data_IF_984057085685
#
_entry.id   IF_984057085685
#
_cell.length_a   1.000
_cell.length_b   1.000
_cell.length_c   1.000
_cell.angle_alpha   90.00
_cell.angle_beta   90.00
_cell.angle_gamma   90.00
#
_symmetry.space_group_name_H-M   'P 1'
#
loop_
_entity.id
_entity.type
_entity.pdbx_description
1 polymer ?
#
# COMPACT_ATOMS: atom_id res chain seq x y z
N UNK A 1 -30.82 -71.52 -62.07
CA UNK A 1 -29.72 -71.54 -62.82
C UNK A 1 -29.12 -69.91 -63.17
N UNK A 2 -27.79 -69.78 -63.65
CA UNK A 2 -26.82 -69.03 -63.91
C UNK A 2 -26.56 -67.60 -62.52
N UNK A 3 -25.26 -67.83 -62.32
CA UNK A 3 -24.19 -68.18 -62.74
C UNK A 3 -22.97 -67.15 -61.96
N UNK A 4 -22.50 -67.70 -61.37
CA UNK A 4 -21.53 -66.87 -60.62
C UNK A 4 -20.21 -65.92 -61.44
N UNK A 5 -20.16 -64.87 -61.04
CA UNK A 5 -18.84 -64.06 -61.12
C UNK A 5 -18.12 -63.43 -60.63
N UNK A 6 -17.28 -63.87 -59.74
CA UNK A 6 -16.04 -63.34 -59.30
C UNK A 6 -15.25 -62.24 -59.98
N UNK A 7 -14.93 -61.10 -59.29
CA UNK A 7 -14.24 -60.07 -59.31
C UNK A 7 -14.58 -58.88 -58.22
N UNK A 8 -14.19 -58.54 -57.49
CA UNK A 8 -14.09 -56.96 -56.36
C UNK A 8 -13.25 -57.09 -55.59
N UNK A 9 -11.65 -56.45 -56.18
CA UNK A 9 -10.82 -55.77 -55.13
C UNK A 9 -10.87 -55.22 -53.72
N UNK A 10 -10.20 -55.73 -53.08
CA UNK A 10 -9.96 -54.78 -52.22
C UNK A 10 -9.83 -53.68 -52.05
N UNK A 11 -10.95 -52.68 -51.89
CA UNK A 11 -10.21 -51.55 -51.20
C UNK A 11 -10.08 -51.00 -49.31
N UNK A 12 -8.97 -51.31 -48.59
CA UNK A 12 -8.21 -51.02 -47.95
C UNK A 12 -8.89 -49.41 -47.71
N UNK A 13 -9.95 -48.96 -47.02
CA UNK A 13 -9.97 -47.23 -46.82
C UNK A 13 -9.30 -47.38 -45.69
N UNK A 14 -7.63 -46.52 -45.53
CA UNK A 14 -7.15 -46.45 -44.17
C UNK A 14 -7.91 -45.35 -43.45
N UNK A 15 -8.63 -45.15 -42.32
CA UNK A 15 -9.15 -44.22 -41.50
C UNK A 15 -7.77 -43.40 -40.88
N UNK A 16 -7.29 -42.87 -41.54
CA UNK A 16 -6.82 -41.58 -41.14
C UNK A 16 -6.94 -40.87 -39.49
N UNK A 17 -7.03 -41.30 -38.29
CA UNK A 17 -7.40 -40.65 -37.27
C UNK A 17 -6.95 -39.35 -36.98
N UNK A 18 -7.53 -38.49 -37.97
CA UNK A 18 -6.80 -36.89 -37.25
C UNK A 18 -6.98 -36.72 -36.07
N UNK A 19 -6.22 -36.59 -34.98
CA UNK A 19 -6.20 -36.32 -33.88
C UNK A 19 -6.35 -34.71 -33.81
N UNK A 20 -7.68 -34.48 -34.21
CA UNK A 20 -8.07 -32.63 -34.20
C UNK A 20 -7.20 -31.97 -32.50
N UNK A 21 -5.94 -31.97 -32.51
CA UNK A 21 -5.18 -30.81 -31.10
C UNK A 21 -6.71 -30.21 -30.67
N UNK A 22 -7.79 -30.34 -29.85
CA UNK A 22 -8.58 -28.94 -29.70
C UNK A 22 -7.73 -28.12 -28.91
N UNK A 23 -7.53 -26.07 -29.79
CA UNK A 23 -7.05 -25.29 -28.80
C UNK A 23 -7.25 -25.65 -27.78
N UNK A 24 -6.44 -25.87 -26.90
CA UNK A 24 -6.52 -25.34 -25.22
C UNK A 24 -7.13 -24.19 -24.70
N UNK A 25 -8.40 -24.70 -24.84
CA UNK A 25 -9.33 -23.69 -24.09
C UNK A 25 -8.54 -22.67 -23.06
N UNK A 26 -8.36 -21.24 -23.51
CA UNK A 26 -7.79 -20.23 -23.06
C UNK A 26 -8.74 -20.38 -21.65
N UNK A 27 -8.52 -20.75 -20.17
CA UNK A 27 -9.67 -20.54 -19.45
C UNK A 27 -9.76 -19.39 -19.11
N UNK A 28 -11.16 -18.78 -19.44
CA UNK A 28 -11.46 -17.31 -19.19
C UNK A 28 -10.69 -16.98 -17.69
N UNK A 29 -10.44 -15.62 -17.71
CA UNK A 29 -9.86 -14.84 -16.52
C UNK A 29 -10.56 -15.41 -15.63
N UNK A 30 -10.02 -15.36 -14.37
CA UNK A 30 -10.41 -16.30 -13.35
C UNK A 30 -10.54 -14.47 -12.41
N UNK A 31 -11.65 -13.74 -12.73
CA UNK A 31 -11.95 -12.79 -11.84
C UNK A 31 -12.25 -12.34 -10.52
N UNK A 32 -11.72 -11.91 -9.92
CA UNK A 32 -12.01 -11.69 -8.19
C UNK A 32 -12.50 -10.30 -8.23
N UNK A 33 -13.57 -10.47 -7.28
CA UNK A 33 -14.12 -8.90 -6.82
C UNK A 33 -14.90 -9.14 -5.46
N UNK A 34 -14.01 -8.76 -4.24
CA UNK A 34 -14.74 -8.82 -3.14
C UNK A 34 -14.72 -7.59 -2.36
N UNK A 35 -15.86 -6.78 -1.99
CA UNK A 35 -16.04 -5.60 -1.16
C UNK A 35 -17.06 -5.94 -0.04
N UNK A 36 -16.29 -5.88 0.99
CA UNK A 36 -17.55 -6.15 2.38
C UNK A 36 -16.52 -5.74 3.73
N UNK A 37 -17.30 -5.79 4.96
CA UNK A 37 -17.10 -6.03 6.02
C UNK A 37 -16.61 -7.71 6.71
N UNK A 38 -15.85 -7.86 7.58
CA UNK A 38 -15.11 -8.97 7.81
C UNK A 38 -14.91 -8.71 9.19
N UNK A 39 -14.97 -9.67 9.55
CA UNK A 39 -14.93 -9.65 11.48
C UNK A 39 -13.15 -10.09 11.91
N UNK A 40 -12.88 -8.84 12.23
CA UNK A 40 -11.18 -8.51 12.33
C UNK A 40 -10.74 -7.78 14.06
N UNK A 41 -10.45 -8.56 14.55
CA UNK A 41 -9.67 -7.62 15.87
C UNK A 41 -10.64 -7.55 17.01
N UNK A 42 -11.94 -8.08 16.68
CA UNK A 42 -12.96 -7.96 17.56
C UNK A 42 -13.97 -6.75 17.20
N UNK A 43 -13.73 -6.68 15.80
CA UNK A 43 -14.56 -4.91 15.18
C UNK A 43 -14.98 -5.66 13.39
N UNK A 44 -15.92 -5.09 13.26
CA UNK A 44 -15.68 -5.41 11.49
C UNK A 44 -15.25 -4.55 10.86
N UNK A 45 -14.32 -4.87 10.03
CA UNK A 45 -13.62 -4.01 9.09
C UNK A 45 -13.66 -4.29 7.57
N UNK A 46 -13.71 -3.38 7.07
CA UNK A 46 -13.45 -3.38 5.27
C UNK A 46 -12.52 -3.60 4.58
N UNK A 47 -12.65 -4.84 3.87
CA UNK A 47 -11.22 -5.37 2.87
C UNK A 47 -12.40 -5.11 1.53
N UNK A 48 -11.28 -4.82 1.06
CA UNK A 48 -11.63 -4.97 -0.69
C UNK A 48 -10.52 -6.40 -1.25
N UNK A 49 -10.85 -6.91 -2.61
CA UNK A 49 -9.79 -7.86 -2.55
C UNK A 49 -10.28 -8.08 -4.11
N UNK A 50 -9.44 -7.46 -5.57
CA UNK A 50 -9.54 -7.38 -6.82
C UNK A 50 -8.40 -7.91 -7.48
N UNK A 51 -8.54 -8.29 -8.63
CA UNK A 51 -7.52 -8.97 -9.84
C UNK A 51 -8.21 -9.53 -11.19
N UNK A 52 -7.84 -9.31 -12.18
CA UNK A 52 -8.00 -9.99 -13.49
C UNK A 52 -7.87 -11.54 -13.35
N UNK A 53 -6.84 -12.11 -12.82
CA UNK A 53 -6.83 -13.20 -12.79
C UNK A 53 -6.29 -13.61 -10.94
N UNK A 54 -7.79 -14.70 -10.81
CA UNK A 54 -7.26 -15.20 -9.30
C UNK A 54 -6.16 -15.96 -8.75
N UNK A 55 -5.62 -16.43 -10.18
CA UNK A 55 -4.34 -17.54 -9.80
C UNK A 55 -2.94 -16.59 -9.83
N UNK A 56 -3.07 -14.92 -9.87
CA UNK A 56 -1.93 -14.15 -10.00
C UNK A 56 -1.79 -13.98 -8.28
N UNK A 57 0.18 -13.64 -8.37
CA UNK A 57 0.18 -13.39 -6.65
C UNK A 57 -0.40 -12.26 -5.77
N UNK A 58 -1.14 -12.62 -5.04
CA UNK A 58 -1.52 -11.42 -3.84
C UNK A 58 -0.87 -10.83 -3.56
N UNK A 59 -0.94 -9.48 -3.62
CA UNK A 59 -0.95 -7.85 -2.63
C UNK A 59 -1.86 -7.99 -0.91
N UNK A 60 -1.57 -8.05 -0.31
CA UNK A 60 -2.18 -6.97 0.56
C UNK A 60 -1.49 -5.54 0.59
N UNK A 61 -2.12 -4.34 0.41
CA UNK A 61 -1.38 -3.21 0.80
C UNK A 61 -2.13 -2.53 1.67
N UNK A 62 -0.97 -2.42 2.58
CA UNK A 62 -1.53 -1.30 3.76
C UNK A 62 -1.28 0.00 3.22
N UNK A 63 -2.06 0.95 3.88
CA UNK A 63 -2.02 2.13 3.39
C UNK A 63 -1.43 2.88 4.67
N UNK A 64 -1.17 4.49 4.10
CA UNK A 64 -0.23 5.53 4.69
C UNK A 64 -1.17 5.86 6.03
N UNK A 65 -0.90 7.37 6.55
CA UNK A 65 -0.79 8.17 7.32
C UNK A 65 0.02 8.63 8.41
N UNK A 66 -0.48 8.28 9.85
CA UNK A 66 -1.88 6.91 10.36
C UNK A 66 -3.07 7.38 9.65
N UNK A 67 -4.14 6.55 9.16
CA UNK A 67 -5.28 6.88 9.05
C UNK A 67 -6.19 7.68 7.57
N UNK A 68 -5.49 7.26 6.61
CA UNK A 68 -5.68 7.36 5.39
C UNK A 68 -5.46 6.33 4.28
N UNK A 69 -7.03 6.12 4.22
CA UNK A 69 -7.34 5.07 3.82
C UNK A 69 -7.64 5.23 2.60
N UNK A 70 -7.65 4.12 1.46
CA UNK A 70 -7.81 4.47 0.09
C UNK A 70 -8.75 3.91 -0.53
N UNK A 71 -9.43 3.27 0.34
CA UNK A 71 -11.29 2.72 -0.10
C UNK A 71 -11.51 3.83 -1.00
N UNK A 72 -11.43 5.53 -1.02
CA UNK A 72 -11.92 5.93 -2.04
C UNK A 72 -11.57 6.01 -3.28
N UNK A 73 -10.17 5.26 -3.49
CA UNK A 73 -9.06 5.52 -4.54
C UNK A 73 -9.34 4.16 -5.12
N UNK A 74 -10.01 3.11 -5.01
CA UNK A 74 -9.70 2.10 -5.47
C UNK A 74 -9.47 2.03 -7.05
N UNK A 75 -9.62 3.20 -7.67
CA UNK A 75 -9.62 3.30 -9.59
C UNK A 75 -8.06 3.59 -9.44
N UNK A 76 -6.92 4.46 -8.82
CA UNK A 76 -6.06 3.61 -9.01
C UNK A 76 -5.10 2.31 -8.61
N UNK A 77 -5.75 1.03 -8.08
CA UNK A 77 -4.78 0.14 -8.31
C UNK A 77 -5.22 -0.64 -9.56
N UNK A 78 -6.07 0.02 -9.96
CA UNK A 78 -6.44 -0.77 -11.95
C UNK A 78 -5.56 -1.47 -12.78
N UNK A 79 -4.16 -0.30 -12.66
CA UNK A 79 -2.70 -1.26 -12.80
C UNK A 79 -2.10 -2.34 -12.48
N UNK A 80 -2.75 -2.18 -11.26
CA UNK A 80 -2.20 -3.50 -10.29
C UNK A 80 -2.70 -4.60 -10.42
N UNK A 81 -4.07 -4.11 -10.36
CA UNK A 81 -5.20 -5.48 -10.86
C UNK A 81 -5.09 -6.14 -12.17
N UNK A 82 -4.03 -6.10 -13.19
CA UNK A 82 -4.18 -6.61 -13.92
C UNK A 82 -2.75 -7.15 -14.05
N UNK A 83 -1.76 -7.01 -13.17
CA UNK A 83 -0.60 -8.02 -12.79
C UNK A 83 -0.80 -9.13 -11.45
N UNK A 84 -1.10 -8.34 -10.42
CA UNK A 84 -1.73 -9.42 -8.94
C UNK A 84 -3.58 -9.28 -8.65
N UNK A 85 -3.42 -9.81 -7.71
CA UNK A 85 -4.56 -9.90 -6.93
C UNK A 85 -4.04 -8.98 -5.62
N UNK A 86 -5.16 -7.65 -6.02
CA UNK A 86 -4.79 -6.68 -4.54
C UNK A 86 -5.90 -6.81 -3.53
N UNK A 87 -5.37 -7.04 -2.33
CA UNK A 87 -6.52 -6.85 -1.05
C UNK A 87 -5.89 -5.06 -0.20
N UNK A 88 -6.89 -4.69 -0.50
CA UNK A 88 -7.02 -3.58 0.62
C UNK A 88 -7.92 -3.36 1.51
N UNK A 89 -7.19 -2.60 2.78
CA UNK A 89 -7.91 -2.85 4.03
C UNK A 89 -7.99 -1.31 4.83
N UNK A 90 -9.03 -0.82 4.94
CA UNK A 90 -9.48 0.22 5.58
C UNK A 90 -9.13 -0.26 7.53
N UNK A 91 -7.91 -0.10 7.82
CA UNK A 91 -7.37 -0.15 8.80
C UNK A 91 -8.28 0.54 10.13
N UNK A 92 -8.13 -0.15 11.51
CA UNK A 92 -8.94 0.22 12.18
C UNK A 92 -9.40 1.58 12.82
N UNK A 93 -9.96 2.55 12.69
CA UNK A 93 -10.73 3.77 12.88
C UNK A 93 -10.50 4.63 11.62
N UNK A 94 -10.24 3.80 10.65
CA UNK A 94 -10.07 4.96 9.60
C UNK A 94 -11.46 4.39 8.40
N UNK A 95 -11.92 4.83 6.74
CA UNK A 95 -12.16 5.63 5.97
C UNK A 95 -13.79 4.50 6.45
N UNK A 96 -14.11 3.33 5.91
CA UNK A 96 -15.50 2.59 5.59
C UNK A 96 -15.35 1.71 7.34
N UNK A 97 -14.10 1.07 7.33
CA UNK A 97 -14.22 0.73 9.00
C UNK A 97 -14.46 1.30 10.15
N UNK A 98 -14.04 2.92 9.81
CA UNK A 98 -14.44 3.68 10.75
C UNK A 98 -15.79 4.34 10.87
N UNK A 99 -16.39 4.26 9.48
CA UNK A 99 -18.30 4.87 9.06
C UNK A 99 -18.85 3.49 9.95
N UNK A 100 -18.25 2.50 10.35
CA UNK A 100 -18.97 0.92 10.42
C UNK A 100 -19.08 1.24 12.17
N UNK A 101 -18.02 1.36 12.17
CA UNK A 101 -17.39 1.37 13.91
C UNK A 101 -17.20 2.48 15.20
N UNK A 102 -17.14 3.90 14.27
CA UNK A 102 -17.15 5.05 14.95
C UNK A 102 -15.73 5.06 15.92
N UNK A 103 -15.81 5.92 16.67
CA UNK A 103 -14.52 6.26 17.47
C UNK A 103 -13.80 5.67 18.61
N UNK A 104 -14.21 4.75 19.23
CA UNK A 104 -14.32 3.74 20.93
C UNK A 104 -13.62 2.63 20.34
N UNK A 105 -12.43 3.20 19.75
CA UNK A 105 -11.78 1.84 19.41
C UNK A 105 -10.46 2.04 20.16
N UNK A 106 -9.76 0.37 20.43
CA UNK A 106 -8.51 0.27 20.55
C UNK A 106 -7.58 0.59 20.05
N UNK A 107 -7.01 1.66 19.25
CA UNK A 107 -6.09 1.76 18.77
C UNK A 107 -5.01 1.87 18.85
N UNK A 108 -3.84 0.70 18.69
CA UNK A 108 -2.48 0.86 19.25
C UNK A 108 -1.49 0.29 17.92
N UNK A 109 -0.28 0.38 17.96
CA UNK A 109 0.50 -0.75 16.65
C UNK A 109 0.39 -2.06 17.42
N UNK A 110 0.24 -2.82 18.13
CA UNK A 110 0.44 -4.07 18.61
C UNK A 110 -0.80 -4.23 17.95
N UNK A 111 -1.84 -3.97 18.04
CA UNK A 111 -3.97 -3.83 17.48
C UNK A 111 -3.49 -4.28 16.90
N UNK A 112 -2.86 -3.04 15.85
CA UNK A 112 -2.54 -2.97 14.17
C UNK A 112 -2.15 -4.31 13.56
N UNK A 113 -1.56 -4.26 14.46
CA UNK A 113 -0.07 -5.56 13.80
C UNK A 113 -0.93 -6.98 13.75
N UNK A 114 -1.80 -7.05 14.68
CA UNK A 114 -2.72 -7.95 15.01
C UNK A 114 -3.98 -8.28 13.75
N UNK A 115 -4.22 -7.14 14.01
CA UNK A 115 -5.54 -7.14 12.86
C UNK A 115 -4.82 -7.39 11.33
N UNK A 116 -3.70 -6.70 11.15
CA UNK A 116 -2.83 -6.95 9.89
C UNK A 116 -2.72 -8.57 9.62
N UNK A 117 -2.09 -9.25 10.81
CA UNK A 117 -2.15 -10.80 10.74
C UNK A 117 -3.27 -11.69 10.35
N UNK A 118 -4.37 -10.93 10.97
CA UNK A 118 -6.06 -12.00 10.53
C UNK A 118 -6.52 -11.42 9.21
N UNK A 119 -6.54 -10.12 8.52
CA UNK A 119 -7.01 -9.81 6.83
C UNK A 119 -5.61 -9.92 6.64
N UNK A 120 -4.31 -10.90 6.65
CA UNK A 120 -3.63 -11.55 5.89
C UNK A 120 -4.02 -12.63 5.67
N UNK A 121 -4.68 -13.39 6.85
CA UNK A 121 -5.23 -14.93 6.80
C UNK A 121 -6.19 -14.84 6.01
N UNK A 122 -7.22 -14.07 6.26
CA UNK A 122 -8.49 -13.85 5.57
C UNK A 122 -8.42 -13.66 4.00
N UNK A 123 -7.45 -12.83 4.10
CA UNK A 123 -6.88 -12.52 2.39
C UNK A 123 -6.29 -13.76 1.93
N UNK A 124 -5.82 -14.84 2.07
CA UNK A 124 -5.12 -16.10 1.92
C UNK A 124 -6.09 -17.01 1.65
N UNK A 125 -7.04 -17.35 2.75
CA UNK A 125 -8.23 -18.01 2.68
C UNK A 125 -9.41 -17.82 1.98
N UNK A 126 -9.15 -16.68 1.27
CA UNK A 126 -10.67 -16.52 -0.05
C UNK A 126 -9.58 -16.54 -1.30
N UNK A 127 -8.21 -16.34 -1.53
CA UNK A 127 -7.88 -17.10 -2.65
C UNK A 127 -7.42 -18.42 -2.58
N UNK A 128 -7.36 -19.12 -1.90
CA UNK A 128 -6.16 -20.20 -1.73
C UNK A 128 -4.90 -20.07 -1.84
N UNK A 129 -4.26 -19.23 -1.54
CA UNK A 129 -3.01 -18.92 -1.79
C UNK A 129 -2.27 -19.28 0.32
N UNK A 130 -1.15 -19.79 -0.08
CA UNK A 130 -0.16 -19.85 1.33
C UNK A 130 0.56 -18.60 1.60
N UNK A 131 0.71 -17.73 0.93
CA UNK A 131 1.39 -16.60 1.36
C UNK A 131 1.28 -15.65 -0.05
N UNK A 132 1.70 -14.36 0.66
CA UNK A 132 1.07 -13.15 -0.24
C UNK A 132 2.54 -12.42 -0.07
N UNK A 133 2.43 -11.07 -1.26
CA UNK A 133 2.95 -10.03 -0.85
C UNK A 133 3.17 -8.96 -0.04
N UNK A 134 3.48 -8.68 1.01
CA UNK A 134 3.10 -7.73 1.53
C UNK A 134 3.74 -5.99 1.43
N UNK A 135 2.24 -5.02 1.14
CA UNK A 135 3.05 -3.72 0.35
C UNK A 135 2.88 -2.71 1.40
N UNK A 136 3.62 -1.97 2.66
CA UNK A 136 3.74 -1.33 2.63
C UNK A 136 3.69 0.53 2.83
N UNK A 137 2.88 1.44 2.23
CA UNK A 137 2.87 2.67 2.52
C UNK A 137 3.00 3.51 3.25
N UNK A 138 4.30 4.52 3.68
CA UNK A 138 4.47 5.20 4.73
C UNK A 138 4.11 4.56 5.59
N UNK A 139 3.19 5.06 6.62
CA UNK A 139 2.86 4.66 8.20
C UNK A 139 2.53 3.18 7.66
N UNK A 140 2.02 2.50 6.94
CA UNK A 140 1.40 1.14 6.40
C UNK A 140 3.01 0.54 6.18
N UNK A 141 4.15 0.98 5.84
CA UNK A 141 5.25 0.26 5.38
C UNK A 141 5.87 0.47 6.68
N UNK A 142 5.97 1.24 8.03
CA UNK A 142 6.28 0.78 9.31
C UNK A 142 5.47 -0.27 10.14
N UNK A 143 3.88 -0.26 9.81
CA UNK A 143 3.44 -1.91 10.24
C UNK A 143 3.62 -2.89 9.51
N UNK A 144 4.02 -2.51 8.38
CA UNK A 144 4.07 -3.90 7.60
C UNK A 144 6.09 -4.26 8.26
N UNK A 145 6.58 -3.68 8.56
CA UNK A 145 7.75 -4.24 9.34
C UNK A 145 7.59 -4.66 10.63
N UNK A 146 6.29 -4.75 11.28
CA UNK A 146 6.07 -5.02 12.88
C UNK A 146 5.24 -6.45 12.64
N UNK A 147 4.67 -6.25 11.27
CA UNK A 147 3.65 -7.43 10.82
C UNK A 147 4.65 -8.77 10.92
N UNK A 148 5.45 -8.54 9.24
CA UNK A 148 6.51 -9.66 8.68
C UNK A 148 7.40 -10.23 10.07
N UNK A 149 7.94 -9.26 10.86
CA UNK A 149 8.68 -10.09 12.03
C UNK A 149 8.08 -10.56 13.14
N UNK A 150 6.62 -10.18 12.98
CA UNK A 150 5.55 -11.17 14.18
C UNK A 150 5.02 -12.61 12.84
N UNK A 151 5.22 -12.50 11.94
CA UNK A 151 4.52 -13.66 11.52
C UNK A 151 4.83 -13.67 9.77
N UNK A 152 6.22 -13.94 9.79
CA UNK A 152 6.83 -14.42 8.36
C UNK A 152 7.01 -15.34 7.28
N UNK A 153 6.41 -16.81 8.37
CA UNK A 153 5.60 -17.54 7.74
C UNK A 153 4.55 -16.98 6.62
N UNK A 154 3.95 -16.24 6.70
CA UNK A 154 2.86 -15.49 5.68
C UNK A 154 3.14 -14.96 4.72
N UNK A 155 4.69 -14.22 4.52
CA UNK A 155 5.01 -13.64 3.31
C UNK A 155 5.75 -13.89 2.15
N UNK A 156 6.17 -14.16 1.31
CA UNK A 156 7.06 -13.89 -0.26
C UNK A 156 8.12 -13.16 -0.06
N UNK A 157 7.10 -11.96 0.57
CA UNK A 157 8.86 -10.94 0.80
C UNK A 157 7.47 -9.46 1.20
N UNK A 158 8.58 -8.69 1.98
CA UNK A 158 7.97 -7.39 2.26
C UNK A 158 8.80 -6.14 1.30
N UNK A 159 7.92 -5.63 0.95
CA UNK A 159 7.89 -4.43 -0.37
C UNK A 159 7.59 -3.12 0.38
N UNK A 160 8.69 -2.23 1.10
CA UNK A 160 8.40 -0.97 1.57
C UNK A 160 8.28 0.43 0.79
N UNK A 161 7.40 1.45 0.57
CA UNK A 161 7.50 2.85 -0.04
C UNK A 161 7.23 3.73 0.63
N UNK A 162 7.66 5.20 -0.11
CA UNK A 162 7.45 6.29 1.07
C UNK A 162 8.04 5.72 2.70
N UNK A 163 9.18 5.06 2.32
CA UNK A 163 9.37 3.77 3.78
C UNK A 163 10.19 4.49 4.83
N UNK A 164 9.17 4.80 5.86
CA UNK A 164 9.75 5.37 7.27
C UNK A 164 10.87 4.70 7.88
N UNK A 165 12.08 5.42 8.06
CA UNK A 165 13.00 4.80 9.37
C UNK A 165 12.97 5.33 10.68
N UNK A 166 12.77 6.59 10.78
CA UNK A 166 12.51 6.72 12.00
C UNK A 166 11.36 8.21 12.17
N UNK A 167 10.71 8.38 13.47
CA UNK A 167 10.03 9.83 13.32
C UNK A 167 10.62 10.98 13.50
N UNK A 168 12.08 10.53 13.88
CA UNK A 168 12.93 12.00 13.93
C UNK A 168 13.52 12.13 12.24
N UNK A 169 13.60 11.93 11.48
CA UNK A 169 14.28 11.52 10.20
C UNK A 169 13.09 11.97 9.54
N UNK A 170 12.02 11.66 9.78
CA UNK A 170 10.48 12.32 8.60
C UNK A 170 10.64 14.18 9.38
N UNK A 171 10.47 13.61 10.73
CA UNK A 171 10.09 14.98 10.98
C UNK A 171 11.13 16.40 10.72
N UNK A 172 13.12 15.79 10.86
CA UNK A 172 14.00 16.93 10.48
C UNK A 172 13.96 17.40 8.79
N UNK A 173 13.20 16.21 8.19
CA UNK A 173 13.54 16.46 6.45
C UNK A 173 12.17 17.21 6.55
N UNK A 174 10.79 17.16 7.06
CA UNK A 174 9.84 17.80 6.71
C UNK A 174 10.18 19.68 7.06
N UNK A 175 10.67 19.60 8.43
CA UNK A 175 10.92 20.97 9.01
C UNK A 175 12.37 21.90 8.08
N UNK A 176 13.18 21.00 7.73
CA UNK A 176 14.33 21.48 7.27
C UNK A 176 14.29 21.98 5.93
N UNK A 177 13.15 20.85 4.70
CA UNK A 177 12.71 20.82 3.38
C UNK A 177 11.79 22.22 3.44
N UNK A 178 10.63 22.47 4.66
CA UNK A 178 9.77 24.07 4.76
C UNK A 178 10.56 25.27 5.20
N UNK A 179 12.12 25.06 6.00
CA UNK A 179 12.41 26.00 6.22
C UNK A 179 13.37 27.03 5.24
N UNK A 180 14.01 25.81 4.08
CA UNK A 180 14.63 26.38 3.22
C UNK A 180 13.75 26.85 2.17
N UNK A 181 12.67 26.15 2.04
CA UNK A 181 11.68 26.94 0.56
C UNK A 181 11.24 28.61 1.70
N UNK A 182 10.78 28.72 3.06
CA UNK A 182 10.48 29.90 3.33
C UNK A 182 11.42 30.84 3.47
N UNK A 183 12.86 30.05 3.33
CA UNK A 183 14.20 31.38 3.56
C UNK A 183 14.59 31.68 1.39
N UNK A 184 13.96 30.91 0.89
CA UNK A 184 13.77 31.21 -0.73
C UNK A 184 12.65 31.84 -1.16
N UNK A 185 11.94 31.83 -0.11
CA UNK A 185 10.34 32.94 -0.20
C UNK A 185 10.47 34.48 0.44
N UNK A 186 11.95 34.58 1.19
CA UNK A 186 12.38 35.76 1.85
C UNK A 186 11.41 35.66 3.59
N UNK A 187 11.05 34.84 3.67
CA UNK A 187 10.25 34.68 4.77
C UNK A 187 10.54 33.91 6.42
N UNK A 188 11.29 35.18 6.57
CA UNK A 188 12.40 34.99 8.07
C UNK A 188 11.44 34.37 8.96
N UNK A 189 10.17 35.33 9.12
CA UNK A 189 9.62 34.56 10.95
C UNK A 189 9.30 32.48 10.23
N UNK A 190 8.69 32.34 9.39
CA UNK A 190 8.39 30.87 9.13
C UNK A 190 9.63 30.48 9.25
N UNK A 191 10.89 31.12 8.73
CA UNK A 191 11.89 30.09 9.00
C UNK A 191 12.60 30.24 10.54
N UNK A 192 12.12 31.29 11.10
CA UNK A 192 12.94 31.33 12.79
C UNK A 192 11.52 30.50 13.45
N UNK A 193 10.55 30.29 13.26
CA UNK A 193 9.33 29.86 13.77
C UNK A 193 9.68 28.47 13.52
N UNK A 194 9.81 27.74 12.27
CA UNK A 194 9.95 26.13 11.59
C UNK A 194 11.36 25.93 13.20
N UNK A 195 12.39 26.83 12.56
CA UNK A 195 13.52 26.22 13.47
C UNK A 195 13.39 26.15 14.97
N UNK A 196 12.56 26.58 15.67
CA UNK A 196 12.27 26.69 17.10
C UNK A 196 11.77 24.99 17.27
N UNK A 197 11.21 24.32 16.00
CA UNK A 197 10.55 23.14 16.52
C UNK A 197 11.16 21.85 16.70
N UNK A 198 11.34 21.12 17.79
CA UNK A 198 11.68 20.07 17.93
C UNK A 198 11.41 18.74 17.95
N UNK A 199 11.56 17.41 17.52
CA UNK A 199 10.91 16.36 17.34
C UNK A 199 9.83 16.08 18.40
N UNK A 200 10.68 16.22 19.96
CA UNK A 200 9.76 16.46 21.22
C UNK A 200 8.09 17.18 21.11
N UNK A 201 8.10 18.19 20.24
CA UNK A 201 6.88 19.13 20.06
C UNK A 201 5.49 18.29 19.43
N UNK A 202 6.20 16.66 18.48
CA UNK A 202 4.85 15.96 18.07
C UNK A 202 4.36 15.61 18.88
N UNK A 203 4.41 15.29 20.24
CA UNK A 203 4.02 14.57 21.26
C UNK A 203 2.50 15.38 22.01
N UNK A 204 2.89 16.81 21.83
CA UNK A 204 1.74 18.14 21.78
C UNK A 204 0.83 18.29 20.65
N UNK A 205 -0.66 17.90 20.49
CA UNK A 205 -1.10 18.05 19.27
C UNK A 205 -1.55 19.68 18.71
N UNK A 206 -1.61 20.61 19.79
CA UNK A 206 -1.65 21.99 19.42
C UNK A 206 0.04 22.79 19.18
N UNK A 207 0.76 21.79 19.58
CA UNK A 207 2.17 22.32 18.47
C UNK A 207 2.31 21.60 17.38
N UNK A 208 1.95 20.64 16.88
CA UNK A 208 1.92 19.95 15.69
C UNK A 208 1.11 20.21 14.57
N UNK A 209 -0.11 20.84 14.87
CA UNK A 209 -1.03 21.90 14.77
C UNK A 209 -0.36 23.13 13.98
N UNK A 210 0.52 23.65 14.69
CA UNK A 210 1.23 24.83 14.82
C UNK A 210 2.31 24.75 13.46
N UNK A 211 2.73 23.25 13.26
CA UNK A 211 4.08 23.13 12.90
C UNK A 211 3.77 23.05 11.77
N UNK A 212 2.20 22.07 11.34
CA UNK A 212 1.63 21.78 10.10
C UNK A 212 1.40 23.55 9.40
N UNK A 213 0.70 24.09 9.99
CA UNK A 213 0.50 25.87 9.81
C UNK A 213 1.56 26.32 9.26
N UNK A 214 2.72 26.27 9.79
CA UNK A 214 4.01 26.81 9.16
C UNK A 214 4.37 26.30 8.05
N UNK A 215 4.43 24.59 7.63
CA UNK A 215 5.08 23.92 7.06
C UNK A 215 3.94 23.87 5.52
N UNK A 216 2.64 24.37 5.55
CA UNK A 216 1.57 24.38 4.39
C UNK A 216 1.64 25.35 4.05
N UNK A 217 2.41 26.85 3.91
CA UNK A 217 2.50 27.85 2.87
C UNK A 217 3.40 27.78 1.92
N UNK A 218 4.61 26.47 2.35
CA UNK A 218 5.91 26.23 2.06
C UNK A 218 5.36 24.82 1.19
N UNK A 219 4.14 24.76 0.39
CA UNK A 219 3.90 23.20 -0.35
C UNK A 219 5.36 22.73 -0.96
N UNK A 220 5.54 21.44 -0.79
CA UNK A 220 6.86 21.11 -1.62
C UNK A 220 6.38 21.22 -3.12
N UNK A 221 6.70 21.62 -4.19
CA UNK A 221 6.02 21.31 -5.85
C UNK A 221 6.55 19.67 -6.57
N UNK A 222 7.23 18.91 -5.51
CA UNK A 222 7.72 18.14 -6.69
C UNK A 222 6.47 17.41 -6.90
N UNK A 223 6.78 15.84 -7.86
CA UNK A 223 6.37 14.90 -8.47
C UNK A 223 4.62 15.05 -8.05
N UNK A 224 4.91 14.94 -6.89
CA UNK A 224 3.52 14.56 -5.92
C UNK A 224 2.53 15.26 -6.00
N UNK A 225 2.73 16.47 -6.31
CA UNK A 225 1.81 18.15 -6.31
C UNK A 225 0.61 17.67 -7.50
N UNK A 226 0.58 17.62 -8.67
CA UNK A 226 -0.65 17.34 -9.34
C UNK A 226 -1.37 16.20 -9.11
N UNK A 227 -0.39 14.73 -8.70
CA UNK A 227 -1.04 13.77 -7.60
C UNK A 227 -2.07 14.05 -7.03
N UNK A 228 -1.49 14.98 -5.84
CA UNK A 228 -2.51 15.27 -4.57
C UNK A 228 -3.73 15.90 -5.16
N UNK A 229 -3.25 16.84 -5.96
CA UNK A 229 -4.75 17.37 -7.21
C UNK A 229 -5.69 16.40 -7.47
N UNK A 230 -5.28 15.50 -8.25
CA UNK A 230 -6.26 14.52 -8.62
C UNK A 230 -7.05 13.75 -7.05
N UNK A 231 -6.09 13.33 -6.53
CA UNK A 231 -6.73 12.68 -5.20
C UNK A 231 -7.88 13.57 -5.09
N UNK A 232 -7.46 14.40 -4.17
CA UNK A 232 -8.47 15.65 -4.04
C UNK A 232 -10.13 15.82 -5.13
N UNK A 233 -9.41 15.64 -6.44
CA UNK A 233 -10.51 15.51 -7.42
C UNK A 233 -11.29 14.69 -7.19
N UNK A 234 -11.14 13.57 -7.32
CA UNK A 234 -11.45 11.85 -6.96
C UNK A 234 -12.30 11.85 -5.96
N UNK A 235 -12.27 12.83 -4.31
CA UNK A 235 -13.05 12.70 -3.50
C UNK A 235 -14.55 13.60 -3.89
N UNK A 236 -14.11 14.74 -4.53
CA UNK A 236 -14.92 15.63 -5.35
C UNK A 236 -16.09 14.98 -6.39
N UNK A 237 -15.99 13.72 -6.75
CA UNK A 237 -16.46 13.14 -7.91
C UNK A 237 -17.79 13.00 -7.59
N UNK A 238 -18.94 12.91 -8.38
CA UNK A 238 -20.65 12.79 -8.49
C UNK A 238 -20.39 10.83 -7.76
N UNK A 239 -19.81 10.07 -8.21
CA UNK A 239 -19.85 8.46 -7.84
C UNK A 239 -20.10 8.34 -6.68
N UNK A 240 -21.38 8.14 -6.18
CA UNK A 240 -22.03 7.62 -5.04
C UNK A 240 -21.11 6.93 -4.11
N UNK A 241 -20.80 5.77 -4.59
CA UNK A 241 -19.65 4.66 -3.88
C UNK A 241 -18.58 5.63 -3.14
N UNK A 242 -17.80 6.54 -4.21
CA UNK A 242 -16.61 6.57 -4.21
C UNK A 242 -17.40 8.45 -2.79
N UNK A 243 -18.51 9.01 -2.79
CA UNK A 243 -18.64 9.94 -2.18
C UNK A 243 -18.79 9.69 -0.63
N UNK A 244 -19.93 8.43 -0.56
CA UNK A 244 -19.69 7.73 1.22
C UNK A 244 -18.57 7.41 1.26
N UNK A 245 -17.30 6.91 0.96
CA UNK A 245 -16.27 6.66 1.23
C UNK A 245 -15.42 7.94 1.24
N UNK A 246 -15.87 8.82 0.40
CA UNK A 246 -14.93 10.49 0.43
C UNK A 246 -15.42 10.63 1.79
N UNK A 247 -17.02 10.70 2.73
CA UNK A 247 -17.60 11.28 3.39
C UNK A 247 -17.08 10.31 4.89
N UNK A 248 -16.88 9.26 4.89
CA UNK A 248 -16.19 8.30 5.93
C UNK A 248 -14.83 8.63 5.92
N UNK A 249 -14.06 8.92 4.84
CA UNK A 249 -12.60 9.75 4.85
C UNK A 249 -12.33 11.32 5.35
N UNK A 250 -13.48 12.00 5.04
CA UNK A 250 -13.24 13.15 5.58
C UNK A 250 -13.96 13.30 7.47
N UNK A 251 -14.92 12.28 7.73
CA UNK A 251 -14.69 11.98 8.88
C UNK A 251 -14.37 12.03 9.99
N UNK A 252 -13.00 10.66 9.37
CA UNK A 252 -11.37 10.42 10.09
C UNK A 252 -10.82 11.27 9.62
N UNK A 253 -10.75 12.21 8.93
CA UNK A 253 -9.72 13.06 8.40
C UNK A 253 -10.26 14.54 8.38
N UNK A 254 -10.72 15.05 9.38
CA UNK A 254 -11.65 16.86 9.38
C UNK A 254 -10.59 17.66 8.56
N UNK A 255 -10.97 18.33 7.90
CA UNK A 255 -10.20 19.84 7.47
C UNK A 255 -9.24 20.26 8.48
N UNK A 256 -8.15 20.79 8.36
CA UNK A 256 -7.26 20.94 9.30
C UNK A 256 -7.77 22.42 9.95
N UNK A 257 -8.78 23.06 9.71
CA UNK A 257 -9.09 24.56 10.01
C UNK A 257 -10.14 24.16 11.22
N UNK A 258 -10.66 23.03 11.88
CA UNK A 258 -11.17 22.61 13.18
C UNK A 258 -10.09 22.03 14.10
N UNK A 259 -9.33 22.79 14.85
CA UNK A 259 -8.49 22.24 15.90
C UNK A 259 -9.02 20.97 16.76
N UNK A 260 -10.40 20.91 16.61
CA UNK A 260 -11.16 20.59 17.66
C UNK A 260 -11.01 19.06 16.84
N UNK A 261 -11.25 18.89 15.76
CA UNK A 261 -11.94 17.89 14.96
C UNK A 261 -10.69 16.91 14.47
N UNK A 262 -9.63 16.69 15.40
CA UNK A 262 -8.37 15.92 14.87
C UNK A 262 -8.73 14.12 14.78
N UNK A 263 -8.91 13.78 14.21
CA UNK A 263 -9.63 12.60 13.82
C UNK A 263 -8.97 11.68 15.22
N UNK A 264 -9.79 11.26 16.14
CA UNK A 264 -9.62 10.14 17.41
C UNK A 264 -8.60 8.92 16.98
N UNK A 265 -8.51 8.76 15.21
CA UNK A 265 -7.08 7.96 14.99
C UNK A 265 -6.34 8.25 14.89
N UNK A 266 -5.56 9.74 14.46
CA UNK A 266 -4.28 10.56 14.36
C UNK A 266 -3.72 10.83 15.60
N UNK A 267 -4.90 11.33 16.57
CA UNK A 267 -4.50 11.59 17.92
C UNK A 267 -4.01 10.28 18.72
N UNK A 268 -4.66 9.06 18.70
CA UNK A 268 -4.04 7.77 19.28
C UNK A 268 -2.86 6.95 18.24
N UNK A 269 -2.68 7.51 16.92
CA UNK A 269 -1.73 6.89 16.22
C UNK A 269 -0.67 7.75 15.96
N UNK A 270 -0.82 8.87 15.76
CA UNK A 270 0.38 9.93 15.48
C UNK A 270 1.57 9.79 16.38
N UNK A 271 1.72 9.76 17.93
CA UNK A 271 2.80 9.57 18.41
C UNK A 271 3.67 8.22 18.00
N UNK A 272 3.04 7.06 17.73
CA UNK A 272 3.99 5.84 17.44
C UNK A 272 4.03 6.50 16.16
N UNK A 273 4.11 7.22 15.17
CA UNK A 273 4.63 7.31 14.03
C UNK A 273 6.09 8.21 14.69
N UNK A 274 6.04 8.91 15.62
CA UNK A 274 6.99 10.02 15.80
C UNK A 274 8.29 9.11 17.16
N UNK A 275 7.60 8.29 17.52
CA UNK A 275 8.50 6.96 18.39
C UNK A 275 8.97 5.90 17.55
N UNK A 276 8.11 5.85 16.45
CA UNK A 276 8.76 4.67 15.53
C UNK A 276 10.33 4.88 14.98
N UNK A 277 11.13 3.91 15.40
CA UNK A 277 12.41 3.65 14.69
C UNK A 277 12.71 2.16 14.50
N UNK A 278 12.69 1.82 12.86
CA UNK A 278 12.80 0.80 12.02
C UNK A 278 14.03 -0.02 12.77
N UNK A 279 14.85 0.42 13.35
CA UNK A 279 16.18 -0.16 14.08
C UNK A 279 15.88 -1.10 15.54
N UNK A 280 14.80 -0.21 15.92
CA UNK A 280 14.54 -1.02 17.20
C UNK A 280 13.99 -2.37 17.47
N UNK A 281 13.31 -2.61 16.58
CA UNK A 281 12.71 -4.08 16.10
C UNK A 281 13.97 -5.00 15.24
N UNK A 282 15.29 -4.50 15.92
CA UNK A 282 16.28 -5.28 14.87
C UNK A 282 16.44 -5.05 14.02
N UNK A 283 17.54 -5.81 13.09
CA UNK A 283 18.06 -5.73 11.41
C UNK A 283 17.98 -6.98 11.22
N UNK A 284 17.19 -7.69 11.67
CA UNK A 284 17.15 -9.42 11.32
C UNK A 284 16.01 -9.47 10.56
N UNK A 285 15.46 -9.80 9.18
CA UNK A 285 14.38 -10.24 8.74
C UNK A 285 14.13 -11.43 8.14
N UNK A 286 13.51 -12.48 8.63
CA UNK A 286 13.09 -13.54 8.11
C UNK A 286 12.52 -13.83 6.76
N UNK A 287 12.01 -12.78 6.19
CA UNK A 287 11.36 -12.14 4.30
C UNK A 287 12.08 -11.47 3.39
N UNK A 288 12.16 -11.52 2.52
CA UNK A 288 12.56 -11.04 1.72
C UNK A 288 12.17 -9.27 1.90
N UNK A 289 13.01 -8.83 1.79
CA UNK A 289 13.19 -7.23 2.54
C UNK A 289 13.43 -5.85 1.13
N UNK A 290 12.20 -5.62 0.34
CA UNK A 290 12.37 -4.56 -0.89
C UNK A 290 12.36 -3.36 -0.38
N UNK A 291 12.66 -2.40 -1.17
CA UNK A 291 12.19 -0.76 -0.64
C UNK A 291 11.95 -0.29 -2.23
N UNK A 292 11.18 0.21 -2.62
CA UNK A 292 10.54 0.93 -4.05
C UNK A 292 10.12 2.11 -4.00
N UNK A 293 10.91 2.95 -3.65
CA UNK A 293 10.70 4.67 -2.80
C UNK A 293 11.07 5.80 -4.18
N UNK A 294 10.22 6.70 -4.52
CA UNK A 294 10.55 7.77 -5.05
C UNK A 294 11.53 8.80 -4.54
N UNK A 295 12.40 8.54 -5.77
CA UNK A 295 13.72 9.74 -6.06
C UNK A 295 13.28 10.63 -5.23
N UNK A 296 12.69 11.22 -5.56
CA UNK A 296 12.12 13.28 -4.88
C UNK A 296 11.49 13.01 -3.71
N UNK A 297 11.29 11.82 -2.85
CA UNK A 297 10.24 11.43 -1.65
C UNK A 297 10.83 12.66 -0.61
N UNK A 298 10.26 13.72 0.03
CA UNK A 298 10.27 14.99 0.95
C UNK A 298 10.25 14.32 2.31
N UNK A 299 9.61 13.56 2.63
CA UNK A 299 9.09 13.39 3.59
C UNK A 299 9.87 11.55 4.24
N UNK A 300 10.35 10.75 3.28
CA UNK A 300 10.69 9.66 3.71
C UNK A 300 12.43 9.58 2.86
N UNK A 301 13.30 10.19 2.83
CA UNK A 301 14.23 10.28 2.28
C UNK A 301 14.85 9.40 1.54
N UNK A 302 15.04 9.27 0.04
CA UNK A 302 15.44 7.47 -0.30
C UNK A 302 16.90 7.03 0.66
N UNK A 303 17.65 8.48 0.46
CA UNK A 303 19.46 8.64 0.88
C UNK A 303 19.12 7.09 2.47
N UNK A 304 18.11 7.89 3.54
CA UNK A 304 18.09 7.11 4.85
C UNK A 304 17.53 6.19 4.75
N UNK A 305 16.27 5.66 3.52
CA UNK A 305 16.20 4.43 3.60
C UNK A 305 16.98 3.28 2.62
N UNK A 306 17.64 3.58 2.17
CA UNK A 306 18.71 2.70 1.39
C UNK A 306 20.13 2.60 2.47
N UNK A 307 20.34 3.82 3.31
CA UNK A 307 21.47 3.07 4.40
C UNK A 307 20.78 2.03 4.86
N UNK A 308 19.14 2.12 5.72
CA UNK A 308 18.63 1.03 6.40
C UNK A 308 18.84 -0.65 5.80
N UNK A 309 18.00 -0.56 4.55
CA UNK A 309 18.26 -1.80 3.34
C UNK A 309 19.62 -2.16 3.53
N UNK A 310 20.87 -1.51 3.48
CA UNK A 310 22.25 -1.70 3.59
C UNK A 310 22.68 -2.36 4.94
N UNK A 311 21.87 -2.52 5.70
CA UNK A 311 22.03 -2.33 7.52
C UNK A 311 21.37 -3.90 7.35
N UNK A 312 20.17 -4.12 7.14
CA UNK A 312 19.12 -5.16 7.18
C UNK A 312 19.81 -6.30 6.74
N UNK A 313 19.66 -7.55 7.28
CA UNK A 313 19.91 -8.90 7.12
C UNK A 313 18.43 -10.01 6.80
N UNK A 314 18.47 -9.97 5.47
CA UNK A 314 17.47 -10.95 4.94
C UNK A 314 17.46 -11.75 3.85
N UNK A 315 16.49 -12.84 3.94
CA UNK A 315 16.96 -13.97 2.87
C UNK A 315 17.68 -13.41 1.36
N UNK A 316 16.94 -11.84 1.18
CA UNK A 316 17.16 -11.03 0.07
C UNK A 316 16.74 -9.67 0.25
N UNK A 317 17.65 -8.67 0.06
CA UNK A 317 17.20 -7.21 0.08
C UNK A 317 17.12 -6.54 -1.55
N UNK A 318 16.50 -5.38 -1.52
CA UNK A 318 17.25 -4.64 -2.63
C UNK A 318 15.83 -3.28 -2.48
N UNK A 319 16.78 -2.39 -2.82
CA UNK A 319 16.55 -1.01 -2.64
C UNK A 319 16.84 -0.46 -4.13
N UNK A 320 15.17 -0.05 -4.90
CA UNK A 320 15.11 0.36 -6.04
C UNK A 320 14.36 2.15 -5.88
N UNK A 321 15.12 3.52 -6.31
CA UNK A 321 14.63 4.31 -6.68
C UNK A 321 13.81 4.60 -8.25
N UNK A 322 12.55 4.73 -8.20
CA UNK A 322 11.60 4.98 -9.21
C UNK A 322 11.56 6.70 -9.09
N UNK A 323 11.30 7.27 -10.43
CA UNK A 323 10.76 8.32 -10.26
C UNK A 323 8.97 9.27 -9.90
N UNK A 324 9.51 9.85 -9.13
CA UNK A 324 8.09 10.79 -8.23
C UNK A 324 8.95 10.69 -6.56
N UNK A 325 8.15 11.64 -5.95
CA UNK A 325 7.95 11.35 -4.23
C UNK A 325 7.42 10.62 -3.16
N UNK A 326 6.82 10.88 -2.80
CA UNK A 326 6.41 10.46 -1.60
C UNK A 326 5.08 9.33 -2.07
N UNK A 327 4.25 9.91 -2.90
CA UNK A 327 3.03 8.86 -3.15
C UNK A 327 3.56 7.86 -4.45
N UNK A 328 5.02 7.63 -5.11
CA UNK A 328 5.42 7.40 -6.41
C UNK A 328 4.65 6.19 -6.61
N UNK A 329 4.60 5.32 -5.84
CA UNK A 329 3.82 3.08 -6.17
C UNK A 329 2.65 3.40 -6.63
N UNK A 330 2.27 5.44 -6.29
CA UNK A 330 0.97 5.41 -6.97
C UNK A 330 0.20 6.14 -7.87
N UNK A 331 1.47 7.44 -7.93
CA UNK A 331 1.82 8.58 -8.95
C UNK A 331 2.24 8.11 -10.35
N UNK A 332 3.17 6.64 -10.13
CA UNK A 332 4.04 6.14 -10.85
C UNK A 332 3.72 4.81 -10.69
N UNK A 333 2.73 4.19 -11.06
CA UNK A 333 1.97 2.87 -11.01
C UNK A 333 3.03 1.83 -11.84
N UNK A 334 3.72 2.32 -12.95
CA UNK A 334 4.12 1.45 -13.93
C UNK A 334 5.63 1.55 -13.33
N UNK A 335 6.14 2.67 -13.22
CA UNK A 335 7.94 2.35 -12.04
C UNK A 335 7.87 1.25 -11.18
N UNK A 336 6.56 1.79 -10.42
CA UNK A 336 6.67 0.77 -9.04
C UNK A 336 5.88 -0.73 -9.53
N UNK A 337 5.59 -1.10 -10.60
CA UNK A 337 5.30 -2.09 -10.79
C UNK A 337 6.23 -2.93 -11.47
N UNK A 338 7.14 -2.34 -12.07
CA UNK A 338 7.69 -2.76 -13.18
C UNK A 338 9.28 -3.29 -12.01
N UNK A 339 9.41 -2.14 -11.33
CA UNK A 339 10.17 -2.57 -10.48
C UNK A 339 10.11 -3.79 -9.38
N UNK A 340 8.76 -4.09 -8.78
CA UNK A 340 8.28 -5.12 -8.10
C UNK A 340 8.15 -6.29 -8.79
N UNK A 341 7.97 -6.41 -10.38
CA UNK A 341 8.02 -7.39 -11.43
C UNK A 341 9.33 -7.94 -11.51
N UNK A 342 10.40 -7.38 -11.13
CA UNK A 342 11.82 -6.86 -11.40
C UNK A 342 12.43 -8.02 -10.80
N UNK A 343 11.98 -7.73 -9.23
CA UNK A 343 12.30 -8.35 -7.91
C UNK A 343 11.34 -9.71 -7.98
N UNK A 344 10.33 -9.71 -7.77
CA UNK A 344 9.75 -10.66 -7.85
C UNK A 344 9.90 -12.49 -8.03
N UNK A 345 10.80 -11.89 -9.71
CA UNK A 345 11.00 -12.53 -10.83
C UNK A 345 12.20 -13.08 -10.10
N UNK A 346 13.27 -12.52 -9.67
CA UNK A 346 14.69 -12.24 -8.51
C UNK A 346 14.47 -13.23 -7.73
N UNK A 347 13.30 -13.46 -6.54
CA UNK A 347 13.12 -14.04 -5.90
C UNK A 347 12.28 -15.45 -6.45
N UNK A 348 12.09 -15.80 -7.57
CA UNK A 348 11.77 -17.10 -8.18
C UNK A 348 10.31 -17.25 -6.94
N UNK A 349 9.47 -16.23 -7.43
CA UNK A 349 8.19 -15.85 -7.06
C UNK A 349 6.82 -15.92 -7.97
N UNK A 350 6.35 -17.04 -8.89
CA UNK A 350 5.41 -17.21 -9.85
C UNK A 350 4.43 -17.51 -9.32
#
# INVERSE_FOLDING_TARGET
>A
MIALTRRGLFRLAGVSAAIALAPAAWAAPRLIAVDRFVPIGGIEQWIAIRGRDRSRIPILFLHGGPCEALSPFLSLFAPWEERYVVAQWDQRGTGRTFGKNGTSLNMTMDQLTRDAVEVTQYVLGRINAAKLILVGFSWGAALGLNVVRHRPDLFHAFVGTGQPISGRDIFESMRSSAAARAKAAGDARAVAELERFTVDDFSDMAKLHTFFRWTAPFPNPGPDWNFIGKLFGLLGSPDKPASVAASNFFASNPPPDDPAAHPVCLQKLLPYSFEFDARAGGLDLKVPYLVIQGREDPRCPPEIARAFVDQVRAPAKNFTAIDGGHFACLSNPAGFLNALDSDVRKLGIA
#
